data_IF_288799404351
#
_entry.id   IF_288799404351
#
_cell.length_a   1.000
_cell.length_b   1.000
_cell.length_c   1.000
_cell.angle_alpha   90.00
_cell.angle_beta   90.00
_cell.angle_gamma   90.00
#
_symmetry.space_group_name_H-M   'P 1'
#
loop_
_entity.id
_entity.type
_entity.pdbx_description
1 polymer ?
#
# COMPACT_ATOMS: atom_id res chain seq x y z
N UNK A 1 32.67 -23.95 1.25
CA UNK A 1 33.62 -22.70 1.44
C UNK A 1 32.53 -21.60 2.04
N UNK A 2 32.23 -21.37 3.54
CA UNK A 2 31.71 -20.84 4.06
C UNK A 2 32.81 -19.20 3.56
N UNK A 3 32.40 -17.90 2.88
CA UNK A 3 32.70 -16.79 2.92
C UNK A 3 32.23 -15.60 4.14
N UNK A 4 33.64 -14.66 5.21
CA UNK A 4 32.47 -14.06 5.64
C UNK A 4 33.25 -12.87 5.31
N UNK A 5 31.69 -12.08 5.22
CA UNK A 5 31.90 -10.48 4.42
C UNK A 5 31.42 -9.75 5.53
N UNK A 6 32.08 -9.04 6.34
CA UNK A 6 31.78 -7.90 6.87
C UNK A 6 31.45 -6.55 6.14
N UNK A 7 30.26 -6.19 6.37
CA UNK A 7 30.09 -4.87 5.79
C UNK A 7 29.52 -3.90 6.49
N UNK A 8 30.23 -2.75 6.38
CA UNK A 8 30.24 -1.66 7.05
C UNK A 8 28.79 -0.49 6.20
N UNK A 9 28.21 -0.16 6.54
CA UNK A 9 27.22 1.15 5.69
C UNK A 9 27.23 2.08 6.78
N UNK A 10 27.91 3.41 5.33
CA UNK A 10 28.00 4.43 5.89
C UNK A 10 27.07 5.60 5.27
N UNK A 11 26.17 5.60 5.25
CA UNK A 11 24.95 6.71 4.68
C UNK A 11 25.14 8.18 5.27
N UNK A 12 25.41 8.52 3.87
CA UNK A 12 25.50 10.34 4.36
C UNK A 12 24.37 10.61 4.45
N UNK A 13 23.98 11.82 5.27
CA UNK A 13 22.66 12.87 5.67
C UNK A 13 22.58 13.58 4.10
N UNK A 14 21.52 13.03 3.60
CA UNK A 14 21.13 14.08 2.42
C UNK A 14 20.25 15.20 3.25
N UNK A 15 20.47 16.14 2.15
CA UNK A 15 18.95 17.63 2.10
C UNK A 15 17.77 16.71 1.19
N UNK A 16 16.81 16.81 1.90
CA UNK A 16 15.80 16.67 1.28
C UNK A 16 14.69 18.19 1.21
N UNK A 17 14.78 18.91 0.64
CA UNK A 17 13.59 19.57 0.08
C UNK A 17 12.48 19.39 -0.29
N UNK A 18 11.21 19.86 0.45
CA UNK A 18 10.06 19.41 0.07
C UNK A 18 8.86 20.57 0.12
N UNK A 19 8.11 20.58 -1.20
CA UNK A 19 7.43 22.15 -1.16
C UNK A 19 5.53 21.40 -0.87
N UNK A 20 5.26 21.96 -0.64
CA UNK A 20 3.61 21.15 -0.36
C UNK A 20 2.80 22.16 -0.12
N UNK A 21 2.06 22.19 -1.61
CA UNK A 21 0.77 23.35 -1.50
C UNK A 21 -0.30 22.51 -1.71
N UNK A 22 -1.66 23.10 -0.96
CA UNK A 22 -2.96 22.57 -0.26
C UNK A 22 -3.87 23.87 -0.73
N UNK A 23 -4.48 23.50 -1.79
CA UNK A 23 -5.87 24.38 -1.62
C UNK A 23 -7.32 23.46 -1.30
N UNK A 24 -8.03 24.18 -0.16
CA UNK A 24 -9.46 23.36 -0.33
C UNK A 24 -10.20 24.76 0.16
N UNK A 25 -11.48 24.31 -0.89
CA UNK A 25 -12.64 24.79 -0.78
C UNK A 25 -13.55 24.14 -0.26
N UNK A 26 -14.54 24.23 0.79
CA UNK A 26 -15.54 23.84 1.57
C UNK A 26 -16.92 24.76 1.61
N UNK A 27 -17.87 24.58 1.21
CA UNK A 27 -19.11 25.41 0.69
C UNK A 27 -20.55 24.65 0.57
N UNK A 28 -21.83 25.76 0.46
CA UNK A 28 -23.26 25.09 0.18
C UNK A 28 -23.35 26.34 -0.59
N UNK A 29 -23.86 25.82 -2.04
CA UNK A 29 -24.93 26.28 -3.03
C UNK A 29 -26.11 26.03 -2.90
N UNK A 30 -27.00 26.92 -2.52
CA UNK A 30 -28.44 26.53 -1.99
C UNK A 30 -28.81 24.74 -1.40
N UNK A 31 -29.37 23.88 -1.93
CA UNK A 31 -29.05 22.34 -1.12
C UNK A 31 -27.61 21.75 -1.66
N UNK A 32 -26.75 22.30 -2.97
CA UNK A 32 -25.61 21.34 -2.98
C UNK A 32 -24.73 21.59 -1.96
N UNK A 33 -23.98 20.68 -1.73
CA UNK A 33 -22.46 21.12 -1.11
C UNK A 33 -21.09 20.69 -1.93
N UNK A 34 -20.34 21.19 -1.95
CA UNK A 34 -19.25 21.41 -2.78
C UNK A 34 -17.95 21.34 -1.89
N UNK A 35 -17.55 20.17 -1.96
CA UNK A 35 -16.04 20.24 -1.31
C UNK A 35 -15.03 20.21 -2.60
N UNK A 36 -14.04 20.79 -2.54
CA UNK A 36 -12.60 20.86 -3.85
C UNK A 36 -11.76 20.70 -2.92
N UNK A 37 -10.80 20.00 -3.34
CA UNK A 37 -9.29 19.63 -2.61
C UNK A 37 -8.28 19.85 -3.91
N UNK A 38 -7.39 20.40 -4.19
CA UNK A 38 -6.27 20.39 -4.64
C UNK A 38 -4.82 20.64 -3.97
N UNK A 39 -3.49 19.88 -4.53
CA UNK A 39 -2.75 19.50 -3.86
C UNK A 39 -1.75 19.95 -5.06
N UNK A 40 -0.19 20.34 -4.76
CA UNK A 40 0.56 20.09 -5.28
C UNK A 40 1.85 20.01 -4.36
N UNK A 41 2.96 18.73 -4.85
CA UNK A 41 4.07 18.37 -3.45
C UNK A 41 5.13 17.89 -4.89
N UNK A 42 5.98 18.76 -4.53
CA UNK A 42 7.39 18.23 -4.88
C UNK A 42 8.46 17.79 -3.92
N UNK A 43 9.03 17.13 -4.13
CA UNK A 43 10.32 16.66 -3.66
C UNK A 43 10.93 16.29 -4.52
N UNK A 44 12.83 16.43 -3.20
CA UNK A 44 13.79 15.73 -4.01
C UNK A 44 14.29 15.39 -2.96
N UNK A 45 15.38 14.25 -3.32
CA UNK A 45 16.03 13.11 -2.36
C UNK A 45 17.08 12.94 -2.82
N UNK A 46 18.23 12.86 -2.39
CA UNK A 46 19.73 12.86 -3.01
C UNK A 46 20.29 12.10 -1.49
N UNK A 47 20.67 10.60 -2.01
CA UNK A 47 20.72 9.50 -0.81
C UNK A 47 22.81 9.10 -1.43
N UNK A 48 23.28 9.36 -0.62
CA UNK A 48 24.63 8.66 -0.94
C UNK A 48 25.09 8.12 0.41
N UNK A 49 25.48 6.46 -0.13
CA UNK A 49 25.79 5.38 1.08
C UNK A 49 27.61 4.88 0.16
N UNK A 50 28.21 4.81 1.14
CA UNK A 50 29.68 4.18 1.07
C UNK A 50 29.25 2.50 1.52
N UNK A 51 29.56 1.91 1.09
CA UNK A 51 29.54 0.46 1.68
C UNK A 51 31.16 -0.35 1.59
N UNK A 52 31.88 -0.30 2.82
CA UNK A 52 33.41 -1.03 2.74
C UNK A 52 32.75 -2.38 3.63
N UNK A 53 33.57 -3.26 2.06
CA UNK A 53 33.82 -4.57 2.42
C UNK A 53 34.25 -5.43 2.80
N UNK A 54 34.72 -5.70 4.00
CA UNK A 54 35.93 -6.64 4.28
C UNK A 54 35.52 -8.07 4.18
N UNK A 55 36.43 -8.68 3.33
CA UNK A 55 36.70 -10.22 3.42
C UNK A 55 37.58 -10.99 3.30
N UNK A 56 37.13 -12.22 4.18
CA UNK A 56 38.36 -13.32 4.62
C UNK A 56 39.17 -13.79 3.45
N UNK A 57 37.90 -14.29 2.13
CA UNK A 57 38.46 -15.24 1.00
C UNK A 57 38.76 -14.50 -0.06
N UNK A 58 37.71 -12.96 -0.01
CA UNK A 58 38.17 -12.01 -1.30
C UNK A 58 39.02 -10.97 -1.09
N UNK A 59 39.45 -10.19 -2.16
CA UNK A 59 39.65 -8.56 -2.38
C UNK A 59 38.63 -7.73 -1.54
N UNK A 60 38.49 -6.99 -0.50
CA UNK A 60 38.03 -5.95 0.10
C UNK A 60 37.56 -4.88 -0.79
N UNK A 61 36.33 -4.77 -0.61
CA UNK A 61 35.70 -3.18 -1.82
C UNK A 61 34.92 -2.13 -1.06
N UNK A 62 35.36 -1.36 -1.89
CA UNK A 62 34.13 -0.23 -1.02
C UNK A 62 33.08 0.25 -2.54
N UNK A 63 31.98 -0.24 -2.06
CA UNK A 63 30.96 0.36 -2.90
C UNK A 63 30.14 1.51 -2.73
N UNK A 64 29.80 2.76 -3.83
CA UNK A 64 29.36 3.88 -3.42
C UNK A 64 28.16 3.58 -4.37
N UNK A 65 27.17 4.37 -3.35
CA UNK A 65 25.80 4.12 -3.90
C UNK A 65 25.14 5.59 -3.81
N UNK A 66 25.04 6.30 -4.86
CA UNK A 66 24.55 7.66 -5.41
C UNK A 66 22.95 7.67 -5.72
N UNK A 67 21.79 8.11 -4.86
CA UNK A 67 20.72 7.77 -5.21
C UNK A 67 20.20 9.40 -5.25
N UNK A 68 19.57 9.28 -6.43
CA UNK A 68 18.87 10.80 -6.77
C UNK A 68 16.90 10.54 -7.05
N UNK A 69 16.53 11.12 -6.11
CA UNK A 69 14.87 10.94 -6.51
C UNK A 69 14.35 12.75 -6.55
N UNK A 70 13.43 12.39 -7.82
CA UNK A 70 12.88 14.00 -7.80
C UNK A 70 11.10 13.42 -7.99
N UNK A 71 10.24 14.29 -7.11
CA UNK A 71 8.84 13.87 -7.43
C UNK A 71 8.14 14.89 -7.55
N UNK A 72 7.25 15.18 -8.47
CA UNK A 72 6.52 15.90 -8.54
C UNK A 72 4.84 15.63 -8.56
N UNK A 73 3.84 15.71 -7.99
CA UNK A 73 2.59 15.48 -7.89
C UNK A 73 1.65 16.66 -7.80
N UNK A 74 0.84 16.43 -8.59
CA UNK A 74 -0.50 17.33 -9.03
C UNK A 74 -1.84 16.33 -8.49
N UNK A 75 -2.61 16.67 -7.49
CA UNK A 75 -3.96 15.76 -7.07
C UNK A 75 -5.07 16.70 -7.01
N UNK A 76 -6.41 16.61 -7.86
CA UNK A 76 -7.72 17.28 -7.36
C UNK A 76 -8.25 16.55 -7.45
N UNK A 77 -9.59 17.03 -6.06
CA UNK A 77 -10.93 16.09 -5.96
C UNK A 77 -11.88 17.53 -6.04
N UNK A 78 -13.02 17.54 -6.78
CA UNK A 78 -14.29 17.74 -6.48
C UNK A 78 -15.35 16.71 -5.87
N UNK A 79 -16.00 16.95 -5.05
CA UNK A 79 -17.03 16.29 -4.48
C UNK A 79 -18.56 17.16 -4.89
N UNK A 80 -19.65 16.66 -5.10
CA UNK A 80 -20.75 17.46 -5.16
C UNK A 80 -21.86 16.56 -4.61
N UNK A 81 -22.45 17.45 -3.85
CA UNK A 81 -23.79 17.05 -2.38
C UNK A 81 -25.02 17.15 -2.86
N UNK A 82 -25.66 16.33 -3.16
CA UNK A 82 -27.16 17.00 -3.34
C UNK A 82 -28.30 16.07 -2.63
N UNK A 83 -29.33 16.60 -2.02
CA UNK A 83 -29.98 15.45 -1.39
C UNK A 83 -31.11 15.70 -2.85
N UNK A 84 -31.47 13.86 -2.74
CA UNK A 84 -32.37 13.27 -3.44
C UNK A 84 -33.14 12.34 -3.04
N UNK A 85 -34.41 11.93 -3.98
CA UNK A 85 -35.31 11.21 -3.04
C UNK A 85 -35.33 9.96 -2.12
N UNK A 86 -34.83 11.10 -0.94
CA UNK A 86 -34.88 11.01 0.99
C UNK A 86 -33.47 10.72 0.82
N UNK A 87 -32.81 10.48 0.20
CA UNK A 87 -31.10 10.19 0.77
C UNK A 87 -30.18 11.60 0.52
N UNK A 88 -28.82 11.42 -0.02
CA UNK A 88 -28.20 12.07 -0.26
C UNK A 88 -26.65 11.63 -1.38
N UNK A 89 -27.04 12.00 -2.41
CA UNK A 89 -26.27 11.67 -3.36
C UNK A 89 -25.13 12.34 -3.37
N UNK A 90 -24.02 11.99 -3.71
CA UNK A 90 -22.31 12.35 -3.82
C UNK A 90 -21.73 12.32 -5.10
N UNK A 91 -21.65 12.87 -6.29
CA UNK A 91 -20.86 12.28 -7.25
C UNK A 91 -19.76 13.71 -7.42
N UNK A 92 -18.64 12.77 -7.57
CA UNK A 92 -17.33 13.60 -8.49
C UNK A 92 -16.02 13.03 -8.92
N UNK A 93 -15.25 13.68 -8.98
CA UNK A 93 -13.75 13.04 -9.57
C UNK A 93 -12.68 13.35 -9.23
N UNK A 94 -11.61 12.66 -9.16
CA UNK A 94 -10.42 12.80 -8.74
C UNK A 94 -9.27 12.81 -10.14
N UNK A 95 -8.54 13.40 -10.07
CA UNK A 95 -7.75 13.50 -10.80
C UNK A 95 -6.04 13.51 -10.19
N UNK A 96 -4.93 12.56 -10.74
CA UNK A 96 -4.33 12.80 -10.01
C UNK A 96 -2.68 12.53 -11.61
N UNK A 97 -1.83 13.32 -11.09
CA UNK A 97 -0.72 13.64 -12.11
C UNK A 97 0.72 13.41 -11.29
N UNK A 98 1.77 12.43 -11.80
CA UNK A 98 3.04 12.31 -10.79
C UNK A 98 3.67 12.15 -12.18
N UNK A 99 5.46 13.30 -12.10
CA UNK A 99 5.98 13.08 -12.65
C UNK A 99 7.20 12.47 -11.44
N UNK A 100 8.24 11.63 -11.47
CA UNK A 100 9.13 11.04 -11.08
C UNK A 100 10.74 10.40 -11.88
N UNK A 101 11.27 10.94 -11.46
CA UNK A 101 12.60 11.05 -12.06
C UNK A 101 13.48 10.59 -10.68
N UNK A 102 13.77 8.79 -10.90
CA UNK A 102 15.27 8.00 -10.20
C UNK A 102 16.39 8.15 -11.32
N UNK A 103 17.70 8.54 -10.31
CA UNK A 103 18.98 8.27 -11.13
C UNK A 103 19.84 7.64 -10.33
N UNK A 104 20.14 6.26 -10.32
CA UNK A 104 20.88 5.71 -9.67
C UNK A 104 22.54 5.80 -10.07
N UNK A 105 23.62 5.79 -9.15
CA UNK A 105 25.26 5.96 -9.71
C UNK A 105 26.19 5.05 -8.61
N UNK A 106 26.70 4.07 -9.63
CA UNK A 106 27.87 3.45 -8.99
C UNK A 106 28.90 3.61 -9.70
N UNK A 107 30.28 4.78 -9.31
CA UNK A 107 31.34 4.89 -9.65
C UNK A 107 31.92 3.47 -10.33
N UNK A 108 32.10 2.64 -9.10
CA UNK A 108 33.25 1.66 -9.09
C UNK A 108 32.20 0.80 -10.30
N UNK A 109 30.84 0.71 -11.13
CA UNK A 109 31.07 -0.47 -11.90
C UNK A 109 30.17 -1.60 -10.86
N UNK A 110 30.38 -2.25 -9.71
CA UNK A 110 29.49 -2.99 -9.43
C UNK A 110 28.50 -3.63 -9.83
N UNK A 111 27.43 -2.48 -9.75
CA UNK A 111 26.40 -2.36 -10.09
C UNK A 111 26.18 -1.15 -11.37
N UNK A 112 25.35 -1.68 -12.26
CA UNK A 112 24.88 -0.33 -13.45
C UNK A 112 24.65 0.59 -12.75
N UNK A 113 25.12 1.83 -13.18
CA UNK A 113 24.14 2.93 -13.25
C UNK A 113 22.65 3.41 -14.47
N UNK A 114 22.17 3.64 -13.47
CA UNK A 114 20.41 3.93 -14.12
C UNK A 114 19.62 4.90 -14.40
N UNK A 115 18.82 5.37 -14.81
CA UNK A 115 17.89 6.54 -14.81
C UNK A 115 16.81 6.49 -15.04
N UNK A 116 15.67 6.54 -14.59
CA UNK A 116 14.03 6.10 -14.81
C UNK A 116 13.39 7.09 -14.70
N UNK A 117 12.52 7.08 -15.48
CA UNK A 117 11.23 8.46 -15.38
C UNK A 117 9.59 8.09 -15.61
N UNK A 118 9.27 8.10 -14.63
CA UNK A 118 8.11 7.40 -14.68
C UNK A 118 6.61 9.02 -14.73
N UNK A 119 5.58 8.33 -15.45
CA UNK A 119 4.78 9.64 -15.90
C UNK A 119 3.58 8.92 -15.23
N UNK A 120 2.42 9.13 -14.31
CA UNK A 120 1.47 8.61 -14.38
C UNK A 120 0.20 9.73 -14.49
N UNK A 121 -0.67 9.49 -15.14
CA UNK A 121 -1.98 10.66 -14.49
C UNK A 121 -2.98 9.26 -14.11
N UNK A 122 -4.20 9.41 -13.76
CA UNK A 122 -5.40 9.02 -13.56
C UNK A 122 -6.64 9.75 -13.17
N UNK A 123 -7.16 9.55 -13.73
CA UNK A 123 -8.92 10.33 -13.74
C UNK A 123 -9.65 9.14 -13.12
N UNK A 124 -10.41 9.21 -11.95
CA UNK A 124 -11.57 8.74 -11.27
C UNK A 124 -12.54 8.98 -10.93
N UNK A 125 -13.71 9.37 -11.69
CA UNK A 125 -14.83 9.84 -11.71
C UNK A 125 -15.72 8.83 -10.80
N UNK A 126 -16.67 9.19 -9.56
CA UNK A 126 -17.39 8.32 -8.75
C UNK A 126 -18.49 9.09 -8.46
N UNK A 127 -19.77 8.10 -7.94
CA UNK A 127 -20.78 8.42 -7.51
C UNK A 127 -21.11 7.45 -6.63
N UNK A 128 -21.62 8.07 -5.11
CA UNK A 128 -22.15 7.62 -4.14
C UNK A 128 -23.71 7.97 -3.61
N UNK A 129 -23.93 6.92 -3.41
CA UNK A 129 -25.86 7.19 -2.91
C UNK A 129 -26.12 6.67 -1.54
N UNK A 130 -26.23 7.71 -0.50
CA UNK A 130 -26.47 7.01 0.82
C UNK A 130 -28.04 7.30 1.33
N UNK A 131 -28.54 6.59 1.70
CA UNK A 131 -30.09 6.23 2.43
C UNK A 131 -30.28 5.91 3.59
N UNK A 132 -30.73 6.87 4.28
CA UNK A 132 -31.14 6.37 5.58
C UNK A 132 -32.55 6.28 6.02
N UNK A 133 -32.71 4.52 5.87
CA UNK A 133 -34.13 4.02 6.69
C UNK A 133 -34.10 4.22 8.26
N UNK A 134 -35.43 3.80 8.45
CA UNK A 134 -35.81 4.14 10.13
C UNK A 134 -34.81 2.97 10.97
N UNK A 135 -34.37 1.96 10.74
CA UNK A 135 -33.36 1.01 11.48
C UNK A 135 -32.06 0.86 10.81
N UNK A 136 -31.82 1.07 9.27
CA UNK A 136 -30.40 1.04 8.87
C UNK A 136 -30.07 2.09 7.72
N UNK A 137 -28.73 2.07 8.27
CA UNK A 137 -28.25 3.22 6.71
C UNK A 137 -27.60 2.22 5.51
N UNK A 138 -28.25 3.02 4.53
CA UNK A 138 -27.45 2.15 3.31
C UNK A 138 -26.38 3.05 2.58
N UNK A 139 -25.65 2.73 1.80
CA UNK A 139 -24.62 3.28 1.43
C UNK A 139 -24.24 2.00 -0.04
N UNK A 140 -24.19 3.11 -1.04
CA UNK A 140 -24.05 2.04 -2.27
C UNK A 140 -22.88 3.49 -3.34
N UNK A 141 -21.92 2.78 -4.06
CA UNK A 141 -20.77 3.53 -4.70
C UNK A 141 -20.21 3.44 -5.59
N UNK A 142 -20.04 3.75 -6.59
CA UNK A 142 -19.30 3.28 -7.32
C UNK A 142 -17.99 4.14 -8.51
N UNK A 143 -16.94 3.59 -8.78
CA UNK A 143 -15.97 4.61 -8.78
C UNK A 143 -15.35 3.88 -9.71
N UNK A 144 -15.22 4.77 -10.73
CA UNK A 144 -14.11 4.36 -12.47
C UNK A 144 -13.15 4.85 -12.02
N UNK A 145 -11.86 3.98 -12.25
CA UNK A 145 -10.81 4.57 -12.66
C UNK A 145 -9.92 4.57 -14.28
N UNK A 146 -9.29 5.42 -14.48
CA UNK A 146 -8.90 5.27 -15.70
C UNK A 146 -7.25 5.87 -15.67
N UNK A 147 -6.13 4.95 -15.43
CA UNK A 147 -4.66 4.90 -15.54
C UNK A 147 -4.29 4.99 -16.50
N UNK A 148 -3.26 5.89 -17.19
CA UNK A 148 -2.26 5.85 -18.00
C UNK A 148 -0.37 6.02 -17.58
N UNK A 149 0.25 4.80 -17.65
CA UNK A 149 1.39 4.63 -16.92
C UNK A 149 2.66 4.25 -17.81
N UNK A 150 3.59 5.51 -17.99
CA UNK A 150 4.63 5.57 -19.03
C UNK A 150 5.79 5.55 -18.01
N UNK A 151 6.45 5.02 -18.71
CA UNK A 151 8.10 4.03 -18.18
C UNK A 151 9.24 4.72 -19.14
N UNK A 152 10.02 5.60 -18.73
CA UNK A 152 11.41 5.68 -19.78
C UNK A 152 12.75 5.07 -19.20
N UNK A 153 13.41 4.63 -19.78
CA UNK A 153 14.72 4.36 -19.14
C UNK A 153 15.64 5.29 -20.04
N UNK A 154 16.64 5.77 -19.50
CA UNK A 154 17.82 6.62 -20.07
C UNK A 154 17.50 7.94 -20.87
N UNK A 155 16.16 8.08 -21.12
CA UNK A 155 15.18 9.33 -21.76
C UNK A 155 14.58 8.68 -23.27
N UNK A 156 14.74 6.99 -22.99
CA UNK A 156 13.80 6.36 -24.30
C UNK A 156 12.25 5.86 -23.43
N UNK A 157 11.30 5.87 -24.20
CA UNK A 157 10.09 5.14 -23.63
C UNK A 157 10.26 3.75 -23.85
N UNK A 158 9.86 3.20 -23.13
CA UNK A 158 9.55 1.49 -22.90
C UNK A 158 8.08 0.97 -22.91
N UNK A 159 7.56 0.74 -24.03
CA UNK A 159 6.79 0.20 -24.07
C UNK A 159 6.07 -0.96 -23.65
N UNK A 160 6.55 -2.01 -23.31
CA UNK A 160 6.56 -3.17 -22.50
C UNK A 160 6.13 -3.10 -20.90
N UNK A 161 6.96 -1.84 -20.46
CA UNK A 161 6.93 -1.18 -19.00
C UNK A 161 5.86 -0.24 -18.75
N UNK A 162 5.23 0.56 -20.27
CA UNK A 162 4.10 1.52 -20.21
C UNK A 162 3.05 0.56 -20.04
N UNK A 163 1.42 1.37 -19.80
CA UNK A 163 0.66 0.70 -19.61
C UNK A 163 -0.48 1.45 -19.27
N UNK A 164 -1.62 1.09 -19.74
CA UNK A 164 -2.87 1.79 -19.44
C UNK A 164 -4.06 0.99 -18.89
N UNK A 165 -4.68 1.04 -18.42
CA UNK A 165 -5.74 0.40 -17.85
C UNK A 165 -6.91 1.13 -17.43
N UNK A 166 -7.89 0.58 -17.35
CA UNK A 166 -9.65 1.13 -16.78
C UNK A 166 -10.42 -0.24 -16.20
N UNK A 167 -10.71 0.53 -14.71
CA UNK A 167 -11.55 -0.22 -13.74
C UNK A 167 -12.54 0.32 -13.17
N UNK A 168 -13.93 -0.56 -13.08
CA UNK A 168 -14.70 -0.18 -12.03
C UNK A 168 -14.54 -0.93 -10.76
N UNK A 169 -14.82 0.06 -9.52
CA UNK A 169 -14.27 -0.33 -8.49
C UNK A 169 -16.19 -0.28 -7.65
N UNK A 170 -17.16 -1.10 -7.57
CA UNK A 170 -18.29 -1.21 -6.48
C UNK A 170 -18.11 -1.21 -5.15
N UNK A 171 -18.74 -0.67 -4.38
CA UNK A 171 -18.84 -0.62 -3.13
C UNK A 171 -20.78 -0.60 -2.67
N UNK A 172 -20.47 -0.96 -1.40
CA UNK A 172 -22.28 -1.10 -0.84
C UNK A 172 -21.65 -1.66 0.43
N UNK A 173 -22.06 -0.57 1.57
CA UNK A 173 -22.42 -1.33 3.06
C UNK A 173 -24.14 -0.78 3.40
N UNK A 174 -23.81 -1.79 4.75
CA UNK A 174 -25.23 -1.43 5.63
C UNK A 174 -24.77 -1.08 6.92
N UNK A 175 -25.23 -0.24 7.57
CA UNK A 175 -25.33 -0.02 9.08
C UNK A 175 -25.85 -0.33 9.91
N UNK A 176 -26.26 -0.30 10.72
CA UNK A 176 -27.97 -0.40 11.88
C UNK A 176 -27.76 -0.60 13.57
N UNK A 177 -28.38 0.10 14.04
CA UNK A 177 -28.53 0.13 15.41
C UNK A 177 -29.66 -0.25 16.29
N UNK A 178 -29.54 -1.09 16.87
CA UNK A 178 -30.81 -1.74 17.34
C UNK A 178 -30.74 -2.14 19.02
N UNK A 179 -31.27 -1.54 19.70
CA UNK A 179 -31.26 -1.97 20.91
C UNK A 179 -29.87 -1.98 21.81
N UNK A 180 -28.77 -1.44 21.25
CA UNK A 180 -27.51 -1.31 22.00
C UNK A 180 -26.20 -2.20 20.47
N UNK A 181 -26.66 -2.86 20.30
CA UNK A 181 -26.08 -3.88 19.18
C UNK A 181 -25.60 -2.84 17.95
N UNK A 182 -24.46 -2.57 17.49
CA UNK A 182 -24.31 -1.71 16.69
C UNK A 182 -23.94 -2.96 15.04
N UNK A 183 -24.19 -3.03 14.43
CA UNK A 183 -23.72 -3.90 13.52
C UNK A 183 -23.08 -2.84 11.96
N UNK A 184 -22.68 -3.62 10.99
CA UNK A 184 -21.74 -3.33 9.65
C UNK A 184 -21.85 -4.46 9.18
N UNK A 185 -22.24 -4.26 7.84
CA UNK A 185 -21.69 -5.20 7.16
C UNK A 185 -21.38 -4.13 5.50
N UNK A 186 -20.03 -4.35 4.89
CA UNK A 186 -20.14 -4.01 3.93
C UNK A 186 -19.23 -4.76 2.96
N UNK A 187 -19.16 -3.91 1.61
CA UNK A 187 -18.01 -4.67 0.51
C UNK A 187 -18.17 -3.47 -0.12
N UNK A 188 -16.47 -4.00 -0.72
CA UNK A 188 -16.21 -2.83 -1.23
C UNK A 188 -14.91 -3.84 -2.47
N UNK A 189 -14.97 -3.34 -3.64
CA UNK A 189 -13.35 -3.32 -4.10
C UNK A 189 -12.66 -2.27 -4.72
N UNK A 190 -11.65 -2.90 -4.79
CA UNK A 190 -10.48 -1.66 -4.49
C UNK A 190 -8.96 -1.78 -5.02
N UNK A 191 -8.41 -0.77 -5.91
CA UNK A 191 -6.78 -1.23 -6.46
C UNK A 191 -5.81 -0.66 -5.41
N UNK A 192 -4.74 -1.46 -4.89
CA UNK A 192 -3.23 -1.01 -4.73
C UNK A 192 -2.48 -1.36 -5.63
N UNK A 193 -1.83 -0.22 -6.62
CA UNK A 193 -0.71 0.07 -6.80
C UNK A 193 0.58 -0.32 -6.40
N UNK A 194 1.29 -0.83 -7.21
CA UNK A 194 2.60 -0.45 -6.85
C UNK A 194 3.43 0.64 -6.35
N UNK A 195 4.13 0.66 -5.61
CA UNK A 195 4.48 2.24 -4.69
C UNK A 195 5.89 2.21 -5.90
N UNK A 196 6.48 3.44 -6.41
CA UNK A 196 7.39 4.17 -7.88
C UNK A 196 8.48 3.24 -7.20
N UNK A 197 9.10 3.09 -5.96
CA UNK A 197 10.40 2.28 -5.37
C UNK A 197 10.17 0.71 -5.81
N UNK A 198 8.73 0.20 -6.08
CA UNK A 198 8.75 -1.19 -6.73
C UNK A 198 8.35 -1.36 -8.13
N UNK A 199 8.37 -0.11 -8.65
CA UNK A 199 8.59 -0.04 -10.27
C UNK A 199 9.75 0.01 -10.70
N UNK A 200 11.28 0.84 -9.33
CA UNK A 200 12.14 1.13 -10.36
C UNK A 200 12.74 -0.17 -10.98
N UNK A 201 13.80 -0.15 -11.50
CA UNK A 201 14.95 -0.70 -12.03
C UNK A 201 16.76 -0.59 -10.92
N UNK A 202 16.48 0.80 -10.60
CA UNK A 202 17.63 1.19 -9.73
C UNK A 202 17.42 -0.41 -8.70
N UNK A 203 19.12 -0.67 -8.65
CA UNK A 203 19.57 -1.64 -7.88
C UNK A 203 20.32 -1.20 -6.55
N UNK A 204 19.35 -1.46 -5.51
CA UNK A 204 20.29 -1.12 -4.34
C UNK A 204 21.60 -2.22 -3.63
N UNK A 205 22.61 -1.63 -3.23
CA UNK A 205 23.45 -2.49 -2.89
C UNK A 205 23.21 -2.62 -1.33
N UNK A 206 23.46 -4.12 -0.91
CA UNK A 206 23.02 -4.78 0.58
C UNK A 206 24.73 -4.88 0.96
N UNK A 207 25.08 -5.73 -0.12
CA UNK A 207 26.67 -6.48 0.33
C UNK A 207 26.69 -7.64 -1.15
N UNK A 208 27.68 -7.60 -1.49
CA UNK A 208 28.10 -8.43 -2.38
C UNK A 208 27.54 -10.08 -2.88
N UNK A 209 26.38 -10.52 -1.96
CA UNK A 209 25.88 -11.43 -2.02
C UNK A 209 24.35 -11.08 -1.86
N UNK A 210 23.57 -9.58 -2.11
CA UNK A 210 22.51 -9.03 -1.33
C UNK A 210 22.38 -8.03 -2.27
N UNK A 211 21.49 -8.18 -3.14
CA UNK A 211 20.94 -7.00 -4.03
C UNK A 211 19.87 -7.09 -3.82
N UNK A 212 18.83 -5.75 -4.46
CA UNK A 212 17.59 -5.33 -3.80
C UNK A 212 17.28 -4.59 -5.17
N UNK A 213 16.42 -4.75 -5.92
CA UNK A 213 15.60 -4.07 -6.99
C UNK A 213 14.19 -3.88 -6.96
N UNK A 214 13.27 -3.02 -7.68
CA UNK A 214 12.36 -3.22 -7.80
C UNK A 214 11.99 -4.02 -9.00
N UNK A 215 10.57 -4.44 -9.91
CA UNK A 215 10.26 -4.77 -10.85
C UNK A 215 9.41 -3.89 -11.70
N UNK A 216 9.55 -3.57 -12.95
CA UNK A 216 8.75 -2.46 -13.67
C UNK A 216 7.67 -3.24 -14.21
N UNK A 217 7.58 -4.26 -14.01
CA UNK A 217 6.49 -5.80 -14.96
C UNK A 217 5.21 -5.47 -13.75
N UNK A 218 5.59 -4.99 -12.54
CA UNK A 218 4.41 -4.98 -11.48
C UNK A 218 3.05 -4.26 -12.30
N UNK A 219 2.11 -5.67 -12.01
CA UNK A 219 0.67 -4.92 -12.03
C UNK A 219 0.10 -4.75 -10.67
N UNK A 220 -1.07 -3.82 -11.00
CA UNK A 220 -1.52 -3.28 -9.87
C UNK A 220 -2.35 -4.89 -8.74
N UNK A 221 -2.82 -4.12 -8.06
CA UNK A 221 -3.63 -5.48 -6.69
C UNK A 221 -4.70 -5.13 -7.04
N UNK A 222 -5.99 -5.86 -7.72
CA UNK A 222 -7.15 -5.60 -7.30
C UNK A 222 -7.55 -6.52 -5.88
N UNK A 223 -8.48 -5.75 -5.36
CA UNK A 223 -8.54 -6.49 -3.56
C UNK A 223 -10.07 -5.73 -3.87
N UNK A 224 -10.87 -7.54 -3.43
CA UNK A 224 -12.42 -7.65 -2.90
C UNK A 224 -12.05 -7.94 -1.49
N UNK A 225 -12.91 -6.88 -0.80
CA UNK A 225 -13.02 -7.01 0.60
C UNK A 225 -14.47 -7.21 1.12
N UNK A 226 -14.98 -8.28 2.03
CA UNK A 226 -16.39 -8.18 2.50
C UNK A 226 -15.89 -8.28 3.84
N UNK A 227 -16.64 -7.51 4.80
CA UNK A 227 -16.39 -7.44 5.92
C UNK A 227 -17.58 -7.16 6.56
N UNK A 228 -17.69 -7.71 7.86
CA UNK A 228 -18.91 -7.57 8.96
C UNK A 228 -18.26 -7.27 10.12
N UNK A 229 -18.78 -5.90 11.18
CA UNK A 229 -18.48 -5.69 12.56
C UNK A 229 -20.03 -5.73 12.91
N UNK A 230 -19.63 -6.26 14.35
CA UNK A 230 -20.27 -5.45 15.32
C UNK A 230 -20.15 -6.19 16.86
N UNK A 231 -20.73 -4.51 17.32
CA UNK A 231 -20.50 -3.88 18.71
C UNK A 231 -21.75 -4.17 19.71
N UNK A 232 -21.47 -4.79 20.97
CA UNK A 232 -22.64 -5.03 21.49
C UNK A 232 -21.99 -4.90 23.32
N UNK A 233 -22.70 -3.16 24.02
CA UNK A 233 -21.72 -3.43 25.02
C UNK A 233 -20.16 -3.28 25.22
N UNK A 234 -19.50 -4.27 26.13
CA UNK A 234 -18.38 -4.71 25.95
C UNK A 234 -17.53 -5.50 24.76
N UNK A 235 -18.75 -6.23 23.98
CA UNK A 235 -18.38 -7.40 22.99
C UNK A 235 -18.14 -6.51 22.18
N UNK A 236 -16.91 -6.85 21.04
CA UNK A 236 -17.11 -6.61 19.89
C UNK A 236 -16.33 -7.67 19.04
N UNK A 237 -17.14 -8.03 17.64
CA UNK A 237 -16.68 -9.08 16.76
C UNK A 237 -16.52 -8.18 15.35
N UNK A 238 -15.41 -8.79 14.62
CA UNK A 238 -15.43 -8.30 13.19
C UNK A 238 -14.79 -9.72 12.34
N UNK A 239 -15.41 -9.56 11.67
CA UNK A 239 -14.87 -10.75 10.51
C UNK A 239 -15.04 -10.27 9.00
N UNK A 240 -13.69 -10.36 8.27
CA UNK A 240 -13.46 -9.86 6.97
C UNK A 240 -12.88 -10.87 6.46
N UNK A 241 -13.04 -10.61 4.66
CA UNK A 241 -12.02 -11.74 3.92
C UNK A 241 -12.23 -10.84 2.99
N UNK A 242 -10.87 -11.25 2.22
CA UNK A 242 -10.17 -10.05 1.41
C UNK A 242 -9.83 -11.48 0.34
N UNK A 243 -9.90 -10.69 -0.86
CA UNK A 243 -9.33 -11.69 -1.98
C UNK A 243 -8.51 -10.91 -3.20
N UNK A 244 -7.17 -10.61 -2.87
CA UNK A 244 -6.29 -9.79 -3.51
C UNK A 244 -6.06 -10.47 -4.91
N UNK A 245 -6.18 -10.15 -5.98
CA UNK A 245 -5.43 -10.47 -6.96
C UNK A 245 -4.44 -9.84 -7.85
N UNK A 246 -3.39 -10.46 -8.15
CA UNK A 246 -2.13 -9.75 -8.47
C UNK A 246 -1.08 -9.74 -7.66
N UNK A 247 -1.42 -10.08 -6.67
CA UNK A 247 -1.09 -9.84 -5.60
C UNK A 247 0.73 -9.25 -5.31
N UNK A 248 0.65 -8.42 -4.84
CA UNK A 248 2.43 -7.48 -4.79
C UNK A 248 2.98 -8.22 -3.63
N UNK A 249 4.15 -9.29 -3.44
CA UNK A 249 4.68 -9.74 -2.67
C UNK A 249 6.10 -9.57 -2.99
N UNK A 250 6.77 -9.58 -2.00
CA UNK A 250 8.03 -9.35 -1.07
C UNK A 250 9.01 -10.71 -1.93
N UNK A 251 9.75 -10.70 -2.80
CA UNK A 251 10.67 -12.08 -3.84
C UNK A 251 11.85 -12.26 -3.23
N UNK A 252 12.28 -12.90 -3.01
CA UNK A 252 14.05 -13.51 -3.02
C UNK A 252 13.84 -14.87 -4.38
N UNK A 253 14.84 -14.45 -4.88
CA UNK A 253 15.14 -15.30 -6.31
C UNK A 253 17.20 -15.47 -6.13
N UNK A 254 17.90 -16.47 -7.19
CA UNK A 254 19.10 -16.47 -7.49
C UNK A 254 19.24 -15.54 -8.43
N UNK A 255 20.35 -14.67 -8.60
CA UNK A 255 20.98 -14.16 -9.55
C UNK A 255 20.97 -15.37 -10.88
N UNK A 256 20.65 -14.86 -11.66
CA UNK A 256 20.69 -15.31 -12.89
C UNK A 256 22.12 -15.92 -13.16
N UNK A 257 23.00 -14.64 -13.10
CA UNK A 257 24.42 -15.16 -13.82
C UNK A 257 25.12 -15.30 -12.77
N UNK A 258 25.12 -15.41 -11.38
CA UNK A 258 25.59 -15.80 -10.21
C UNK A 258 25.10 -15.88 -8.94
N UNK A 259 24.85 -17.26 -8.89
CA UNK A 259 24.42 -18.34 -8.07
C UNK A 259 24.96 -17.60 -5.89
N UNK A 260 25.83 -17.28 -6.07
CA UNK A 260 26.37 -16.69 -4.70
C UNK A 260 25.38 -15.41 -4.81
N UNK A 261 25.11 -14.64 -5.67
CA UNK A 261 23.59 -13.42 -5.17
C UNK A 261 22.52 -13.73 -5.31
N UNK A 262 22.03 -13.64 -4.26
CA UNK A 262 20.34 -12.98 -3.73
C UNK A 262 19.84 -12.08 -4.12
N UNK A 263 19.03 -11.58 -5.34
CA UNK A 263 18.55 -10.82 -5.60
C UNK A 263 16.70 -10.70 -4.61
N UNK A 264 16.64 -9.93 -3.89
CA UNK A 264 15.27 -9.44 -3.46
C UNK A 264 14.86 -8.20 -4.44
N UNK A 265 13.15 -9.03 -4.33
CA UNK A 265 12.07 -7.86 -5.85
C UNK A 265 10.72 -8.11 -5.51
N UNK A 266 10.22 -7.84 -6.41
CA UNK A 266 8.92 -7.75 -6.05
C UNK A 266 8.44 -8.76 -7.29
N UNK A 267 7.29 -9.49 -6.66
CA UNK A 267 6.71 -10.18 -7.82
C UNK A 267 5.25 -10.28 -7.97
N UNK A 268 4.14 -10.49 -8.71
CA UNK A 268 2.81 -10.59 -8.62
C UNK A 268 2.58 -12.30 -8.54
N UNK A 269 1.77 -12.62 -7.29
CA UNK A 269 1.25 -13.75 -7.31
C UNK A 269 -0.47 -13.71 -7.69
N UNK A 270 -0.73 -14.69 -8.19
CA UNK A 270 -2.18 -14.63 -9.19
C UNK A 270 -3.24 -14.80 -8.01
N UNK A 271 -3.25 -14.70 -6.74
CA UNK A 271 -4.32 -14.68 -5.98
C UNK A 271 -3.71 -14.90 -4.75
N UNK A 272 -3.53 -13.99 -3.59
CA UNK A 272 -4.12 -14.49 -2.15
C UNK A 272 -4.94 -14.12 -1.26
N UNK A 273 -5.73 -15.07 -1.12
CA UNK A 273 -7.10 -14.87 -0.21
C UNK A 273 -7.02 -15.20 1.35
N UNK A 274 -7.38 -14.27 2.35
CA UNK A 274 -7.60 -14.04 3.55
C UNK A 274 -8.80 -14.41 4.23
N UNK A 275 -9.22 -15.05 5.52
CA UNK A 275 -10.37 -14.41 6.26
C UNK A 275 -9.37 -14.31 7.46
N UNK A 276 -9.64 -13.27 8.42
CA UNK A 276 -9.39 -12.83 9.71
C UNK A 276 -10.80 -12.64 10.28
N UNK A 277 -10.62 -12.96 11.49
CA UNK A 277 -11.74 -12.68 12.61
C UNK A 277 -10.80 -12.18 13.82
N UNK A 278 -11.96 -11.29 14.72
CA UNK A 278 -11.43 -10.45 15.62
C UNK A 278 -12.48 -10.89 16.82
N UNK A 279 -12.29 -11.22 17.70
CA UNK A 279 -13.54 -10.98 19.10
C UNK A 279 -12.40 -10.52 20.21
N UNK A 280 -13.34 -9.32 20.49
CA UNK A 280 -12.98 -8.28 21.92
C UNK A 280 -13.68 -8.40 22.99
N UNK A 281 -13.05 -8.41 24.00
CA UNK A 281 -14.15 -8.09 24.98
C UNK A 281 -13.44 -7.94 26.46
N UNK A 282 -14.19 -6.62 26.70
CA UNK A 282 -13.65 -5.45 27.87
C UNK A 282 -14.22 -5.01 28.08
N UNK A 283 -15.07 -5.65 29.50
CA UNK A 283 -15.55 -4.84 30.37
C UNK A 283 -15.34 -4.00 31.63
N UNK A 284 -15.71 -3.08 32.29
CA UNK A 284 -15.32 -2.44 33.29
C UNK A 284 -15.99 -2.79 34.56
N UNK A 285 -15.59 -3.37 35.48
CA UNK A 285 -15.59 -4.06 37.02
C UNK A 285 -15.30 -3.28 37.67
N UNK A 286 -16.06 -1.98 38.24
CA UNK A 286 -15.39 -1.13 39.06
C UNK A 286 -14.18 -0.36 38.43
N UNK A 287 -13.07 -0.50 39.08
CA UNK A 287 -11.66 0.69 38.89
C UNK A 287 -10.64 -0.51 37.90
N UNK A 288 -11.31 -1.71 37.44
CA UNK A 288 -10.67 -2.72 36.76
C UNK A 288 -11.22 -3.21 35.21
N UNK A 289 -10.29 -2.80 34.43
CA UNK A 289 -11.22 -3.05 32.59
C UNK A 289 -9.80 -4.00 32.26
N UNK A 290 -10.30 -5.22 32.48
CA UNK A 290 -10.01 -6.08 32.10
C UNK A 290 -10.02 -6.02 30.22
N UNK A 291 -9.10 -6.64 29.05
CA UNK A 291 -9.15 -6.71 27.91
C UNK A 291 -8.73 -7.85 27.23
N UNK A 292 -9.83 -8.72 26.07
CA UNK A 292 -9.61 -10.17 26.10
C UNK A 292 -9.76 -9.62 24.55
N UNK A 293 -8.94 -10.27 23.69
CA UNK A 293 -8.62 -10.10 22.39
C UNK A 293 -8.37 -11.46 21.65
N UNK A 294 -8.60 -11.92 21.52
CA UNK A 294 -8.85 -13.33 20.07
C UNK A 294 -8.75 -13.21 18.75
N UNK A 295 -7.63 -13.52 17.99
CA UNK A 295 -7.85 -12.85 16.76
C UNK A 295 -7.32 -14.52 15.64
N UNK A 296 -8.03 -14.74 14.79
CA UNK A 296 -8.07 -16.01 14.35
C UNK A 296 -7.73 -14.89 12.74
N UNK A 297 -6.19 -15.56 12.01
CA UNK A 297 -5.93 -15.48 10.24
C UNK A 297 -5.94 -16.72 9.89
N UNK A 298 -6.14 -17.11 8.14
CA UNK A 298 -6.40 -17.52 7.55
C UNK A 298 -6.27 -17.62 6.08
N UNK A 299 -5.04 -17.69 5.77
CA UNK A 299 -4.89 -17.13 4.42
C UNK A 299 -4.26 -18.56 3.13
N UNK A 300 -5.17 -18.49 2.32
CA UNK A 300 -5.19 -19.69 1.04
C UNK A 300 -3.93 -18.89 -0.05
N UNK A 301 -2.73 -19.24 0.36
CA UNK A 301 -1.66 -19.59 -0.74
C UNK A 301 -0.98 -20.60 -1.47
N UNK A 302 -0.88 -20.12 -2.39
CA UNK A 302 0.31 -21.64 -2.88
C UNK A 302 1.19 -21.42 -3.66
N UNK A 303 2.75 -21.44 -3.23
CA UNK A 303 3.90 -20.93 -3.89
C UNK A 303 4.24 -21.68 -4.48
N UNK A 304 4.75 -21.43 -5.79
CA UNK A 304 5.55 -22.76 -6.62
C UNK A 304 7.12 -22.08 -6.94
N UNK A 305 7.79 -23.22 -6.91
CA UNK A 305 9.37 -23.00 -6.39
C UNK A 305 9.24 -23.95 -7.80
N UNK A 306 10.76 -23.46 -8.18
CA UNK A 306 11.57 -24.41 -9.14
C UNK A 306 11.39 -25.48 -9.19
N UNK A 307 11.69 -26.44 -7.22
CA UNK A 307 11.98 -27.67 -6.93
C UNK A 307 10.36 -28.22 -6.17
N UNK A 308 9.83 -27.30 -5.30
CA UNK A 308 8.60 -27.79 -4.37
C UNK A 308 7.35 -26.92 -4.71
N UNK A 309 5.98 -27.51 -4.32
CA UNK A 309 5.10 -26.36 -4.34
C UNK A 309 4.24 -26.52 -2.94
N UNK A 310 4.42 -24.90 -2.14
CA UNK A 310 3.75 -25.43 -0.56
C UNK A 310 2.75 -24.48 -0.58
N UNK A 311 2.16 -25.12 0.39
CA UNK A 311 0.49 -24.53 0.61
C UNK A 311 0.56 -23.99 2.10
N UNK A 312 0.27 -22.35 2.03
CA UNK A 312 0.26 -21.82 3.25
C UNK A 312 -1.14 -21.47 3.65
N UNK A 313 -2.19 -22.56 4.37
CA UNK A 313 -3.40 -22.49 4.16
C UNK A 313 -3.46 -22.88 6.26
N UNK A 314 -2.91 -23.23 6.66
CA UNK A 314 -2.93 -23.43 8.35
C UNK A 314 -3.29 -22.01 9.09
N UNK A 315 -4.51 -22.02 10.08
CA UNK A 315 -4.44 -20.59 10.69
C UNK A 315 -3.91 -20.08 11.41
N UNK A 316 -3.53 -19.01 11.48
CA UNK A 316 -2.50 -18.30 12.92
C UNK A 316 -3.85 -17.53 14.21
N UNK A 317 -3.47 -18.20 15.41
CA UNK A 317 -4.57 -17.80 16.08
C UNK A 317 -3.24 -17.15 17.30
N UNK A 318 -3.96 -15.72 17.54
CA UNK A 318 -3.06 -14.60 18.65
C UNK A 318 -4.53 -14.57 19.64
N UNK A 319 -3.95 -14.84 20.70
CA UNK A 319 -4.62 -14.25 22.14
C UNK A 319 -3.31 -13.08 22.79
N UNK A 320 -4.80 -12.11 23.51
CA UNK A 320 -3.91 -10.72 23.94
C UNK A 320 -4.73 -10.57 25.66
N UNK A 321 -4.26 -10.37 26.58
CA UNK A 321 -5.01 -10.03 27.77
C UNK A 321 -4.16 -9.00 28.28
N UNK A 322 -4.89 -7.55 28.55
CA UNK A 322 -4.03 -6.40 29.59
C UNK A 322 -5.32 -6.13 30.44
N UNK A 323 -4.67 -5.55 30.99
CA UNK A 323 -5.39 -5.11 32.56
C UNK A 323 -5.07 -3.34 32.18
N UNK A 324 -6.04 -3.29 32.63
CA UNK A 324 -6.24 -1.54 33.06
C UNK A 324 -6.86 -1.06 34.13
N UNK A 325 -6.07 -0.34 35.21
CA UNK A 325 -7.11 0.22 36.43
C UNK A 325 -6.99 1.59 36.61
N UNK A 326 -7.98 1.98 36.97
CA UNK A 326 -8.32 3.14 36.80
C UNK A 326 -8.49 3.62 38.70
N UNK A 327 -7.68 4.54 39.02
CA UNK A 327 -8.00 4.56 40.60
C UNK A 327 -8.41 5.84 40.68
N UNK A 328 -8.99 6.64 39.89
CA UNK A 328 -9.38 7.74 39.82
C UNK A 328 -8.25 9.07 40.02
N UNK A 329 -9.09 10.26 39.94
CA UNK A 329 -7.66 11.29 40.18
C UNK A 329 -7.47 11.55 41.33
N UNK A 330 -6.04 11.22 42.33
CA UNK A 330 -5.66 11.16 43.57
C UNK A 330 -5.25 13.25 43.76
#
# INVERSE_FOLDING_TARGET
FYDHVNTLRMPKLSHRPSQFINLYYVGKIGKMDIDFNADYLYNKQNDHTTYREESRNKVSRTVTSDNQERNRLIASKLTLGYPVLGGNLSVGAEYTYTNRNDAYSNPENYIPSSSAQLKESNIAPFMEYKYLLSICQLTAGLRWEAVRFNYYENGQHIANQSRSFSNLFPSVSAATQIGGLQMQLSYAARTRRPSYRQLSNNVSYGNRFLMQSGNPLLQHEYIHNISLGAMWKFIQFGISYNDRRHAIVFWSEQDSHNSAISRITYTNLPSIKTISTQLAFSPTIGIWTPEFTALMKKQWLTLHTSTKTYKLNKPIWQFSFNNTFDFGKG
#
